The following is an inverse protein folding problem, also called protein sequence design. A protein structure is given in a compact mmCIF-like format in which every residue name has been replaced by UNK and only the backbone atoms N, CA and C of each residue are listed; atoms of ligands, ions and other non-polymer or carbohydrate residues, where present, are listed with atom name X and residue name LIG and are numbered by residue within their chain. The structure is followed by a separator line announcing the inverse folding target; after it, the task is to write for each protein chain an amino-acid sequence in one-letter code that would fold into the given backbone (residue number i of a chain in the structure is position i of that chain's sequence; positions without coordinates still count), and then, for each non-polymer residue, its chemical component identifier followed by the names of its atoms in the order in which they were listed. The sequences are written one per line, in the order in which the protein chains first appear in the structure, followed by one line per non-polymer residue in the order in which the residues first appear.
data_IF_867649340267
#
_entry.id   IF_867649340267
#
_cell.length_a   1.000
_cell.length_b   1.000
_cell.length_c   1.000
_cell.angle_alpha   90.00
_cell.angle_beta   90.00
_cell.angle_gamma   90.00
#
_symmetry.space_group_name_H-M   'P 1'
#
loop_
_entity.id
_entity.type
_entity.pdbx_description
1 polymer ?
#
# COMPACT_ATOMS: atom_id res chain seq x y z
N UNK A 1 17.28 -40.96 12.22
CA UNK A 1 17.24 -39.91 13.18
C UNK A 1 16.07 -38.57 11.82
N UNK A 2 15.08 -38.47 11.93
CA UNK A 2 14.72 -37.25 11.22
C UNK A 2 15.18 -35.92 12.09
N UNK A 3 15.81 -35.50 11.75
CA UNK A 3 16.10 -34.01 12.44
C UNK A 3 15.51 -33.41 12.08
N UNK A 4 14.87 -32.97 13.66
CA UNK A 4 13.82 -31.68 13.94
C UNK A 4 14.22 -30.34 13.57
N UNK A 5 14.34 -29.94 12.15
CA UNK A 5 14.53 -28.69 11.34
C UNK A 5 14.10 -27.71 12.65
N UNK A 6 14.46 -26.95 13.46
CA UNK A 6 13.75 -25.60 14.20
C UNK A 6 13.36 -24.62 13.49
N UNK A 7 12.26 -24.33 13.69
CA UNK A 7 11.89 -23.12 12.86
C UNK A 7 12.61 -21.84 12.72
N UNK A 8 12.77 -21.10 11.43
CA UNK A 8 13.44 -20.03 11.48
C UNK A 8 13.07 -18.83 12.47
N UNK A 9 13.42 -17.99 12.75
CA UNK A 9 12.95 -17.13 14.43
C UNK A 9 13.63 -15.45 13.40
N UNK A 10 12.87 -14.82 13.16
CA UNK A 10 12.67 -13.25 12.64
C UNK A 10 12.22 -12.30 13.67
N UNK A 11 13.25 -11.73 13.68
CA UNK A 11 12.72 -10.21 14.29
C UNK A 11 12.11 -9.31 13.11
N UNK A 12 10.88 -8.79 13.32
CA UNK A 12 10.36 -7.81 12.49
C UNK A 12 11.02 -6.19 13.22
N UNK A 13 11.02 -5.30 12.53
CA UNK A 13 11.28 -4.10 13.17
C UNK A 13 10.54 -3.25 12.47
N UNK A 14 9.75 -2.29 12.78
CA UNK A 14 8.62 -1.09 12.06
C UNK A 14 8.76 0.10 13.09
N UNK A 15 8.27 0.85 12.52
CA UNK A 15 8.03 2.55 13.37
C UNK A 15 6.35 2.21 13.70
N UNK A 16 5.77 1.71 13.44
CA UNK A 16 4.36 1.44 14.47
C UNK A 16 3.93 -0.52 14.57
N UNK A 17 2.88 -0.75 15.23
CA UNK A 17 2.27 -1.65 15.16
C UNK A 17 0.73 -1.36 15.73
N UNK A 18 -0.15 -2.78 15.22
CA UNK A 18 -0.82 -2.07 15.80
C UNK A 18 -1.47 -2.87 16.98
N UNK A 19 -2.44 -2.23 17.93
CA UNK A 19 -2.91 -2.47 19.33
C UNK A 19 -4.42 -2.53 19.68
N UNK A 20 -4.83 -2.42 20.63
CA UNK A 20 -6.17 -2.53 21.17
C UNK A 20 -6.59 -1.21 21.12
N UNK A 21 -5.91 -0.36 21.60
CA UNK A 21 -5.72 1.10 21.36
C UNK A 21 -5.59 1.78 19.85
N UNK A 22 -5.13 1.32 18.97
CA UNK A 22 -4.97 1.53 17.81
C UNK A 22 -4.87 0.56 16.79
N UNK A 23 -5.95 0.02 16.44
CA UNK A 23 -6.01 -0.86 15.25
C UNK A 23 -5.83 -0.88 14.54
N UNK A 24 -5.50 0.06 13.65
CA UNK A 24 -5.18 0.56 12.18
C UNK A 24 -3.49 0.89 12.08
N UNK A 25 -3.18 1.04 13.04
CA UNK A 25 -1.43 1.60 12.99
C UNK A 25 -0.40 -0.03 12.20
N UNK A 26 -0.17 0.48 11.10
CA UNK A 26 0.85 -0.03 10.48
C UNK A 26 -0.37 -1.95 10.27
N UNK A 27 -1.51 -1.67 10.18
CA UNK A 27 -2.38 -3.46 9.89
C UNK A 27 -2.11 -4.08 9.06
N UNK A 28 -1.54 -3.61 7.68
CA UNK A 28 -0.37 -4.49 6.27
C UNK A 28 0.51 -4.62 6.85
N UNK A 29 1.31 -4.45 7.72
CA UNK A 29 2.43 -5.36 8.61
C UNK A 29 1.91 -6.30 9.23
N UNK A 30 1.38 -6.14 9.95
CA UNK A 30 0.11 -7.11 11.32
C UNK A 30 -0.14 -8.84 10.35
N UNK A 31 -0.55 -7.81 9.03
CA UNK A 31 -1.50 -9.24 8.40
C UNK A 31 -0.17 -10.00 7.26
N UNK A 32 0.80 -9.75 7.32
CA UNK A 32 2.03 -10.52 6.67
C UNK A 32 2.47 -11.19 7.84
N UNK A 33 2.71 -10.34 8.87
CA UNK A 33 3.03 -11.43 10.58
C UNK A 33 2.78 -12.41 10.50
N UNK A 34 1.14 -12.17 10.96
CA UNK A 34 -0.17 -13.16 10.64
C UNK A 34 0.28 -13.89 9.59
N UNK A 35 0.26 -14.19 8.29
CA UNK A 35 0.59 -14.80 7.62
C UNK A 35 2.08 -15.75 7.67
N UNK A 36 3.67 -14.85 7.95
CA UNK A 36 4.08 -15.88 8.44
C UNK A 36 4.44 -16.77 9.99
N UNK A 37 3.15 -16.18 11.04
CA UNK A 37 3.40 -16.89 11.83
C UNK A 37 2.30 -18.52 11.32
N UNK A 38 1.46 -18.48 10.45
CA UNK A 38 0.95 -19.76 9.40
C UNK A 38 1.85 -20.74 9.30
N UNK A 39 2.64 -19.77 8.33
CA UNK A 39 3.50 -20.66 7.50
C UNK A 39 4.51 -21.42 8.27
N UNK A 40 4.71 -21.18 9.87
CA UNK A 40 5.32 -21.65 10.90
C UNK A 40 6.76 -20.97 11.12
N UNK A 41 6.88 -19.96 11.44
CA UNK A 41 7.88 -18.75 11.04
C UNK A 41 7.85 -18.43 12.64
N UNK A 42 8.75 -18.30 13.48
CA UNK A 42 8.70 -17.85 14.90
C UNK A 42 9.36 -16.02 14.79
N UNK A 43 8.14 -15.37 14.87
CA UNK A 43 8.17 -14.04 15.02
C UNK A 43 7.88 -12.96 16.23
N UNK A 44 8.92 -12.48 16.47
CA UNK A 44 8.94 -11.00 17.24
C UNK A 44 8.93 -10.06 16.57
N UNK A 45 8.14 -8.82 16.75
CA UNK A 45 8.06 -7.60 16.48
C UNK A 45 8.41 -6.71 17.64
N UNK A 46 9.49 -5.59 17.22
CA UNK A 46 9.90 -4.80 17.79
C UNK A 46 9.44 -3.28 16.85
N UNK A 47 8.53 -2.78 17.74
CA UNK A 47 7.63 -1.03 17.29
C UNK A 47 8.86 -0.62 17.88
N UNK A 48 9.91 0.36 17.33
CA UNK A 48 10.98 1.40 17.12
C UNK A 48 9.88 2.38 17.27
N UNK A 49 10.28 3.21 18.64
CA UNK A 49 9.66 4.38 18.75
C UNK A 49 10.19 5.48 20.31
N UNK A 50 10.24 6.93 19.66
CA UNK A 50 11.02 7.81 20.53
C UNK A 50 9.70 8.77 20.93
N UNK A 51 9.58 9.49 21.60
CA UNK A 51 10.24 8.98 22.73
C UNK A 51 9.53 8.27 23.65
N UNK A 52 10.08 7.05 24.25
CA UNK A 52 9.74 6.05 25.12
C UNK A 52 10.40 6.06 26.33
N UNK A 53 10.20 6.22 27.43
CA UNK A 53 10.81 6.68 28.88
C UNK A 53 11.12 4.78 28.95
N UNK A 54 10.11 4.43 29.44
CA UNK A 54 10.06 2.69 29.59
C UNK A 54 9.57 1.69 28.25
N UNK A 55 10.96 0.74 28.08
CA UNK A 55 10.02 -0.45 26.99
C UNK A 55 9.12 -1.14 27.85
N UNK A 56 8.46 -1.87 27.00
CA UNK A 56 7.40 -2.37 27.21
C UNK A 56 6.78 -3.54 26.28
N UNK A 57 6.08 -4.52 26.50
CA UNK A 57 5.50 -5.94 25.99
C UNK A 57 4.25 -6.24 25.77
N UNK A 58 3.20 -5.86 24.83
CA UNK A 58 1.73 -6.46 24.54
C UNK A 58 1.86 -7.05 23.62
N UNK A 59 0.69 -8.39 23.47
CA UNK A 59 0.00 -8.67 22.52
C UNK A 59 -1.08 -8.47 21.60
N UNK A 60 -0.81 -8.52 19.98
CA UNK A 60 -1.74 -8.49 19.79
C UNK A 60 -2.06 -9.36 18.59
N UNK A 61 -3.29 -9.87 18.12
CA UNK A 61 -3.51 -10.98 17.23
C UNK A 61 -2.78 -12.42 17.21
N UNK A 62 -2.09 -12.66 18.56
CA UNK A 62 -1.24 -13.57 18.57
C UNK A 62 0.55 -13.32 18.71
N UNK A 63 0.44 -11.96 18.05
CA UNK A 63 2.04 -11.77 18.14
C UNK A 63 2.89 -10.66 18.80
N UNK A 64 3.54 -11.13 19.62
CA UNK A 64 4.41 -10.52 20.74
C UNK A 64 4.88 -9.35 20.08
N UNK A 65 4.65 -8.11 21.20
CA UNK A 65 5.45 -6.84 19.97
C UNK A 65 6.10 -6.32 21.40
N UNK A 66 7.43 -6.16 21.00
CA UNK A 66 8.08 -5.31 21.94
C UNK A 66 8.36 -3.60 21.65
N UNK A 67 8.00 -3.04 22.33
CA UNK A 67 8.30 -1.32 22.14
C UNK A 67 9.61 -0.39 22.81
N UNK A 68 10.81 -0.14 22.41
CA UNK A 68 11.39 -0.02 22.78
C UNK A 68 12.50 1.49 21.66
N UNK A 69 13.17 1.88 22.04
CA UNK A 69 13.93 2.71 21.77
C UNK A 69 15.05 2.25 20.72
N UNK A 70 15.85 3.61 20.26
CA UNK A 70 16.77 2.98 19.72
C UNK A 70 18.06 1.76 20.39
N UNK A 71 18.34 2.47 21.67
CA UNK A 71 19.01 1.82 22.47
C UNK A 71 18.37 -0.17 23.06
N UNK A 72 17.53 0.19 22.97
CA UNK A 72 16.90 -1.38 23.81
C UNK A 72 16.68 -2.18 22.67
N UNK A 73 16.40 -1.64 21.22
CA UNK A 73 16.40 -2.81 19.75
C UNK A 73 18.15 -3.19 19.85
N UNK A 74 19.11 -2.30 19.98
CA UNK A 74 20.75 -2.45 20.07
C UNK A 74 20.53 -3.91 21.05
N UNK A 75 20.02 -3.68 22.18
CA UNK A 75 20.72 -4.67 23.26
C UNK A 75 19.24 -6.25 22.97
N UNK A 76 18.44 -6.19 22.20
CA UNK A 76 17.22 -7.04 22.10
C UNK A 76 18.16 -8.07 21.10
N UNK A 77 19.28 -7.66 20.12
CA UNK A 77 19.47 -7.89 18.84
C UNK A 77 21.17 -8.36 19.18
N UNK A 78 21.57 -7.85 20.45
CA UNK A 78 23.23 -8.23 21.33
C UNK A 78 22.82 -9.45 22.47
N UNK A 79 21.53 -9.31 22.69
CA UNK A 79 20.82 -10.42 23.77
C UNK A 79 20.43 -11.56 22.99
N UNK A 80 19.67 -11.72 22.34
CA UNK A 80 18.86 -13.38 21.75
C UNK A 80 19.52 -13.42 19.92
N UNK A 81 19.72 -14.54 20.11
CA UNK A 81 19.44 -15.08 18.77
C UNK A 81 18.44 -14.92 17.55
N UNK A 82 18.69 -14.20 16.16
CA UNK A 82 17.04 -14.45 15.07
C UNK A 82 18.00 -14.87 13.96
N UNK A 83 17.50 -15.39 13.26
CA UNK A 83 17.92 -16.06 11.90
C UNK A 83 17.79 -15.07 10.66
N UNK A 84 17.22 -13.93 11.00
CA UNK A 84 16.56 -13.23 10.07
C UNK A 84 16.21 -11.44 10.68
N UNK A 85 16.54 -10.60 9.90
CA UNK A 85 15.72 -9.49 10.55
C UNK A 85 14.86 -8.69 9.35
N UNK A 86 13.88 -8.38 9.83
CA UNK A 86 12.30 -8.26 8.38
C UNK A 86 12.61 -6.59 8.91
N UNK A 87 12.82 -5.65 8.49
CA UNK A 87 12.79 -4.05 8.45
C UNK A 87 11.96 -3.48 7.25
N UNK A 88 10.71 -3.18 8.07
CA UNK A 88 9.95 -2.16 7.63
C UNK A 88 9.49 -0.16 7.72
N UNK A 89 9.89 0.35 6.69
CA UNK A 89 10.19 2.24 6.72
C UNK A 89 11.32 1.95 7.10
N UNK A 90 12.74 1.88 6.51
CA UNK A 90 14.15 1.65 6.97
C UNK A 90 14.57 3.30 6.62
N UNK A 91 14.37 4.19 7.89
CA UNK A 91 15.27 4.63 8.50
C UNK A 91 16.58 4.87 9.24
N UNK A 92 17.47 5.91 9.73
CA UNK A 92 18.34 5.62 10.77
C UNK A 92 18.17 4.57 12.41
N UNK A 93 16.71 5.43 12.80
CA UNK A 93 16.34 5.13 14.19
C UNK A 93 16.24 3.14 13.87
N UNK A 94 15.65 2.70 13.21
CA UNK A 94 16.27 1.18 12.87
C UNK A 94 17.02 0.57 12.47
N UNK A 95 18.20 1.10 11.28
CA UNK A 95 18.71 -0.03 11.11
C UNK A 95 20.42 0.27 11.62
N UNK A 96 20.42 2.04 12.11
CA UNK A 96 22.08 1.99 13.14
C UNK A 96 22.01 1.11 14.39
N UNK A 97 21.11 0.90 14.84
CA UNK A 97 20.85 0.15 15.86
C UNK A 97 21.92 -1.21 15.43
N UNK A 98 21.15 -1.84 14.40
CA UNK A 98 21.41 -3.00 13.85
C UNK A 98 23.11 -3.02 13.71
N UNK A 99 23.06 -1.53 12.81
CA UNK A 99 24.88 -1.24 12.47
C UNK A 99 25.55 -1.65 13.75
N UNK A 100 25.49 -0.81 14.74
CA UNK A 100 26.13 -0.55 16.17
C UNK A 100 26.10 -2.17 16.84
N UNK A 101 25.36 -2.83 17.03
CA UNK A 101 24.96 -4.07 17.48
C UNK A 101 25.94 -5.23 16.24
N UNK A 102 26.59 -4.77 15.39
CA UNK A 102 27.00 -5.45 14.48
C UNK A 102 26.75 -6.77 14.04
N UNK A 103 25.35 -7.33 13.58
CA UNK A 103 24.44 -7.85 13.43
C UNK A 103 25.21 -8.73 11.85
N UNK A 104 25.14 -9.43 12.37
CA UNK A 104 25.28 -10.66 11.31
C UNK A 104 24.55 -11.75 10.50
N UNK A 105 23.51 -11.36 10.84
CA UNK A 105 22.21 -12.75 9.93
C UNK A 105 21.55 -11.62 8.87
N UNK A 106 21.11 -11.97 7.86
CA UNK A 106 20.38 -11.19 6.74
C UNK A 106 19.56 -10.04 7.13
N UNK A 107 19.33 -8.81 6.90
CA UNK A 107 18.29 -8.39 7.01
C UNK A 107 17.35 -7.87 5.47
N UNK A 108 16.36 -8.36 5.45
CA UNK A 108 15.45 -7.84 4.49
C UNK A 108 14.26 -6.12 4.61
N UNK A 109 14.91 -5.59 3.57
CA UNK A 109 14.01 -4.60 4.03
C UNK A 109 12.67 -4.19 3.02
N UNK A 110 11.71 -4.17 3.60
CA UNK A 110 10.29 -3.41 2.45
C UNK A 110 10.81 -2.06 2.34
N UNK A 111 10.21 -1.88 0.80
CA UNK A 111 10.17 -0.69 0.31
C UNK A 111 8.63 0.22 0.64
N UNK A 112 8.51 0.98 1.13
CA UNK A 112 7.25 1.86 1.06
C UNK A 112 7.25 2.89 -0.18
N UNK A 113 8.30 3.85 0.09
CA UNK A 113 8.15 4.59 -0.70
C UNK A 113 8.55 5.93 0.23
N UNK A 114 8.06 5.70 1.51
CA UNK A 114 8.42 7.39 1.97
C UNK A 114 10.10 7.16 2.23
N UNK A 115 11.11 6.13 2.55
CA UNK A 115 12.33 5.97 2.70
C UNK A 115 13.11 6.70 0.67
N UNK A 116 11.81 6.43 0.49
CA UNK A 116 13.09 6.55 -1.29
C UNK A 116 12.47 7.04 -2.45
N UNK A 117 11.85 7.74 -2.23
CA UNK A 117 11.02 8.62 -3.15
C UNK A 117 11.40 9.89 -3.02
N UNK A 118 11.82 11.04 -4.27
CA UNK A 118 12.17 12.49 -4.12
C UNK A 118 10.90 13.45 -4.07
N UNK A 119 11.27 14.38 -3.43
CA UNK A 119 10.45 15.72 -3.13
C UNK A 119 9.11 15.83 -4.21
N UNK A 120 10.18 15.84 -6.03
CA UNK A 120 9.16 16.28 -6.97
C UNK A 120 7.78 15.32 -7.37
N UNK A 121 7.90 13.75 -6.52
CA UNK A 121 7.32 13.03 -6.77
C UNK A 121 5.69 13.50 -6.27
N UNK A 122 6.03 14.45 -5.71
CA UNK A 122 4.44 15.19 -4.88
C UNK A 122 4.07 16.57 -5.13
N UNK A 123 4.47 17.01 -6.24
CA UNK A 123 4.35 17.89 -7.51
C UNK A 123 2.99 18.32 -7.17
N UNK A 124 1.95 17.92 -7.24
CA UNK A 124 0.31 18.02 -7.47
C UNK A 124 0.45 18.26 -5.37
N UNK A 125 0.86 18.88 -4.78
CA UNK A 125 0.68 19.04 -3.48
C UNK A 125 1.30 20.74 -3.28
N UNK A 126 2.39 21.09 -4.68
CA UNK A 126 2.38 22.32 -4.46
C UNK A 126 2.60 23.21 -5.27
N UNK A 127 2.20 22.89 -6.60
CA UNK A 127 2.28 23.84 -7.37
C UNK A 127 1.12 24.78 -7.47
N UNK A 128 0.61 24.67 -6.28
CA UNK A 128 -0.72 25.56 -6.40
C UNK A 128 -0.59 26.83 -6.04
N UNK A 129 0.94 27.58 -5.87
CA UNK A 129 1.38 28.49 -5.26
C UNK A 129 2.71 28.70 -5.09
N UNK A 130 3.58 29.95 -5.59
CA UNK A 130 5.11 30.44 -4.71
C UNK A 130 5.49 29.76 -3.40
N UNK A 131 4.27 29.55 -2.67
CA UNK A 131 4.69 29.55 -1.13
C UNK A 131 4.75 28.15 -0.63
N UNK A 132 4.23 27.28 -1.84
CA UNK A 132 3.75 25.69 -1.14
C UNK A 132 4.96 25.55 -1.99
N UNK A 133 5.41 25.88 -3.01
CA UNK A 133 6.99 25.75 -4.07
C UNK A 133 8.30 26.09 -2.87
N UNK A 134 8.18 26.81 -2.07
CA UNK A 134 8.90 27.17 -1.38
C UNK A 134 8.91 26.44 -0.31
N UNK A 135 7.81 25.69 0.32
CA UNK A 135 7.82 25.04 1.32
C UNK A 135 8.40 23.24 0.99
N UNK A 136 8.48 23.03 -0.55
CA UNK A 136 8.99 21.85 -1.16
C UNK A 136 10.14 21.80 -0.69
N UNK A 137 10.68 23.07 -1.63
CA UNK A 137 11.92 23.27 -1.68
C UNK A 137 13.19 23.28 -0.89
N UNK A 138 12.39 23.79 0.60
CA UNK A 138 12.71 23.62 2.02
C UNK A 138 12.73 22.30 2.91
N UNK A 139 11.86 21.28 2.67
CA UNK A 139 11.71 20.33 2.24
C UNK A 139 12.51 19.19 1.67
N UNK A 140 12.80 19.85 0.46
CA UNK A 140 13.64 18.81 -0.21
C UNK A 140 15.32 18.76 0.47
N UNK A 141 15.88 20.06 1.07
CA UNK A 141 17.00 19.94 1.66
C UNK A 141 17.50 19.31 3.40
N UNK A 142 16.36 19.60 4.39
CA UNK A 142 16.07 18.80 5.21
C UNK A 142 15.70 17.53 5.91
N UNK A 143 14.90 17.33 4.66
CA UNK A 143 14.09 15.99 4.77
C UNK A 143 14.59 14.80 3.62
N UNK A 144 14.13 14.96 2.16
CA UNK A 144 14.18 14.41 1.03
C UNK A 144 15.49 13.87 0.61
N UNK A 145 16.70 14.87 0.61
CA UNK A 145 17.97 14.61 0.30
C UNK A 145 18.77 13.77 1.42
N UNK A 146 18.82 14.15 2.89
CA UNK A 146 19.35 13.11 3.60
C UNK A 146 18.64 11.79 3.96
N UNK A 147 17.29 12.19 3.22
CA UNK A 147 16.28 10.28 3.62
C UNK A 147 16.82 9.34 2.42
N UNK A 148 17.26 10.17 0.68
CA UNK A 148 17.49 9.19 -0.29
C UNK A 148 19.03 8.98 -0.24
N UNK A 149 19.88 10.01 0.44
CA UNK A 149 20.90 9.51 0.66
C UNK A 149 21.43 8.46 1.65
N UNK A 150 20.97 8.68 2.81
CA UNK A 150 20.80 7.59 3.88
C UNK A 150 20.39 6.26 2.98
N UNK A 151 19.22 6.54 2.39
CA UNK A 151 18.87 4.68 1.76
C UNK A 151 20.02 4.55 0.58
N UNK A 152 20.40 5.07 0.04
CA UNK A 152 21.10 4.98 -0.99
C UNK A 152 22.60 4.56 -0.53
N UNK A 153 23.43 4.79 0.82
CA UNK A 153 24.12 4.28 2.03
C UNK A 153 23.98 2.82 1.79
N UNK A 154 22.54 2.73 2.55
CA UNK A 154 21.84 1.52 2.97
C UNK A 154 22.08 0.44 1.77
N UNK A 155 21.12 0.95 0.59
CA UNK A 155 21.74 -0.41 -0.70
C UNK A 155 22.99 -0.32 -0.96
N UNK A 156 23.96 0.19 -0.70
CA UNK A 156 25.80 -0.06 -1.26
C UNK A 156 26.22 -0.51 0.34
N UNK A 157 25.79 -0.87 1.42
CA UNK A 157 26.14 -1.35 2.65
C UNK A 157 27.24 -2.51 3.05
N UNK A 158 28.37 -2.18 2.91
CA UNK A 158 29.56 -3.69 2.95
C UNK A 158 29.33 -4.55 4.59
N UNK A 159 28.86 -3.67 5.48
CA UNK A 159 28.83 -4.27 6.65
C UNK A 159 27.47 -4.96 7.05
N UNK A 160 26.48 -4.82 6.49
CA UNK A 160 25.39 -5.54 6.69
C UNK A 160 24.95 -5.86 5.69
N UNK A 161 24.15 -7.26 5.72
CA UNK A 161 23.86 -8.23 4.62
C UNK A 161 22.56 -7.90 4.03
N UNK A 162 22.05 -7.04 3.73
CA UNK A 162 20.89 -6.35 2.95
C UNK A 162 20.59 -7.19 1.91
N UNK A 163 19.65 -6.84 1.91
CA UNK A 163 18.34 -7.45 0.75
C UNK A 163 17.04 -6.52 0.65
N UNK A 164 15.93 -6.19 -0.36
CA UNK A 164 15.19 -5.60 -0.57
C UNK A 164 13.39 -6.29 -1.34
N UNK A 165 12.89 -5.53 -0.89
CA UNK A 165 11.22 -6.24 -1.47
C UNK A 165 10.80 -5.22 -1.55
N UNK A 166 10.65 -4.83 -3.04
CA UNK A 166 9.67 -4.01 -3.55
C UNK A 166 8.33 -3.85 -3.99
N UNK A 167 7.26 -3.49 -4.24
CA UNK A 167 5.87 -3.31 -4.23
C UNK A 167 5.06 -3.54 -5.82
N UNK A 168 6.32 -3.15 -6.61
CA UNK A 168 6.07 -3.28 -8.06
C UNK A 168 7.55 -2.79 -8.82
N UNK A 169 7.54 -3.22 -10.02
CA UNK A 169 8.63 -3.18 -11.08
C UNK A 169 9.12 -1.96 -11.07
N UNK A 170 7.62 -1.32 -11.90
CA UNK A 170 7.77 0.20 -12.18
C UNK A 170 8.19 0.87 -10.94
N UNK A 171 7.79 1.20 -9.72
CA UNK A 171 8.26 1.66 -8.71
C UNK A 171 9.58 1.36 -8.25
N UNK A 172 10.35 0.38 -8.56
CA UNK A 172 11.64 0.37 -8.41
C UNK A 172 12.38 1.32 -9.12
N UNK A 173 11.78 0.73 -10.73
CA UNK A 173 12.60 1.21 -11.62
C UNK A 173 12.54 2.54 -11.84
N UNK A 174 11.61 3.59 -11.48
CA UNK A 174 11.07 4.22 -12.41
C UNK A 174 10.62 5.22 -10.80
N UNK A 175 10.75 5.37 -9.89
CA UNK A 175 11.00 6.03 -8.96
C UNK A 175 12.43 5.48 -7.52
N UNK A 176 11.79 4.38 -7.24
CA UNK A 176 12.96 4.45 -5.84
C UNK A 176 14.63 4.39 -6.70
N UNK A 177 15.27 3.72 -8.26
CA UNK A 177 16.65 3.80 -8.02
C UNK A 177 17.06 4.94 -8.74
N UNK A 178 15.74 6.13 -9.34
CA UNK A 178 16.28 7.22 -9.97
C UNK A 178 16.59 8.16 -8.98
N UNK A 179 15.74 8.17 -7.61
CA UNK A 179 15.66 9.04 -6.86
C UNK A 179 16.47 8.57 -5.53
N UNK A 180 16.90 7.54 -5.45
CA UNK A 180 18.46 7.77 -4.72
C UNK A 180 19.62 7.57 -5.61
N UNK A 181 19.83 7.49 -6.90
CA UNK A 181 20.59 7.54 -7.84
C UNK A 181 21.38 5.96 -7.88
N UNK A 182 20.72 4.96 -7.61
CA UNK A 182 21.72 3.78 -7.28
C UNK A 182 20.82 2.63 -7.71
N UNK A 183 20.99 1.63 -8.54
CA UNK A 183 20.44 0.41 -8.92
C UNK A 183 20.34 -0.40 -7.57
N UNK A 184 19.29 -1.23 -7.15
CA UNK A 184 19.08 -2.22 -5.88
C UNK A 184 19.30 -3.77 -6.99
N UNK A 185 20.69 -3.99 -6.40
CA UNK A 185 20.99 -5.37 -7.42
C UNK A 185 20.40 -6.61 -6.53
N UNK A 186 20.10 -6.15 -5.05
CA UNK A 186 19.80 -7.49 -4.51
C UNK A 186 18.08 -7.23 -3.69
N UNK A 187 17.39 -7.28 -4.91
CA UNK A 187 15.68 -6.65 -4.87
C UNK A 187 14.73 -8.08 -5.59
N UNK A 188 13.69 -7.95 -4.53
CA UNK A 188 13.24 -9.07 -5.42
C UNK A 188 11.22 -8.09 -5.35
N UNK A 189 10.83 -8.37 -6.64
CA UNK A 189 9.33 -7.40 -6.72
C UNK A 189 8.32 -8.37 -6.47
N UNK A 190 7.91 -8.01 -4.86
CA UNK A 190 6.35 -8.81 -4.09
C UNK A 190 5.29 -7.84 -3.79
N UNK A 191 4.18 -7.65 -4.88
CA UNK A 191 3.26 -6.65 -4.30
C UNK A 191 2.25 -6.88 -2.36
N UNK A 192 1.80 -5.63 -2.44
CA UNK A 192 1.28 -6.20 -1.57
C UNK A 192 -0.09 -7.06 -0.67
N UNK A 193 0.03 -7.55 0.19
CA UNK A 193 -1.00 -8.83 0.34
C UNK A 193 -2.19 -8.48 -0.38
N UNK A 194 -3.24 -8.89 -0.56
CA UNK A 194 -4.61 -8.65 -0.88
C UNK A 194 -5.29 -9.70 -0.14
N UNK A 195 -5.93 -9.89 0.99
CA UNK A 195 -6.14 -10.86 2.24
C UNK A 195 -7.73 -11.15 1.32
N UNK A 196 -7.86 -12.58 0.68
CA UNK A 196 -8.82 -12.80 -0.58
C UNK A 196 -10.02 -13.72 0.84
N UNK A 197 -9.27 -13.83 2.30
CA UNK A 197 -10.82 -13.94 3.22
C UNK A 197 -11.33 -13.02 3.69
N UNK A 198 -10.83 -11.50 3.86
CA UNK A 198 -11.16 -10.29 4.02
C UNK A 198 -11.95 -9.64 3.17
N UNK A 199 -11.41 -9.58 1.84
CA UNK A 199 -11.83 -9.15 0.44
C UNK A 199 -12.12 -10.51 -0.26
N UNK A 200 -13.49 -11.48 -0.23
CA UNK A 200 -13.87 -12.67 -1.04
C UNK A 200 -14.42 -12.10 -2.23
N UNK A 201 -13.91 -13.10 -3.62
CA UNK A 201 -14.85 -12.79 -4.42
C UNK A 201 -16.54 -12.62 -4.60
N UNK A 202 -17.07 -11.52 -4.43
CA UNK A 202 -18.58 -11.48 -4.71
C UNK A 202 -19.18 -11.47 -6.16
N UNK A 203 -19.46 -12.49 -6.85
CA UNK A 203 -20.23 -12.50 -8.50
C UNK A 203 -20.71 -11.31 -8.20
N UNK A 204 -20.89 -10.61 -9.28
CA UNK A 204 -21.35 -9.33 -10.12
C UNK A 204 -22.42 -9.30 -10.55
N UNK A 205 -23.79 -8.99 -10.68
CA UNK A 205 -25.26 -8.93 -11.49
C UNK A 205 -24.44 -7.77 -12.19
N UNK A 206 -25.42 -7.21 -13.41
CA UNK A 206 -25.27 -6.46 -14.40
C UNK A 206 -26.03 -5.06 -13.98
N UNK A 207 -26.95 -5.02 -12.89
CA UNK A 207 -27.30 -4.25 -11.87
C UNK A 207 -26.18 -3.02 -11.24
N UNK A 208 -25.13 -4.05 -10.49
CA UNK A 208 -24.15 -3.88 -10.26
C UNK A 208 -23.42 -2.22 -10.89
N UNK A 209 -23.20 -2.57 -12.01
CA UNK A 209 -22.56 -1.84 -13.04
C UNK A 209 -22.79 -0.14 -13.02
N UNK A 210 -24.52 0.34 -12.44
CA UNK A 210 -24.45 1.36 -12.25
C UNK A 210 -24.20 2.16 -10.84
N UNK A 211 -23.34 1.43 -9.71
CA UNK A 211 -23.42 1.44 -8.61
C UNK A 211 -21.88 1.64 -8.37
N UNK A 212 -21.37 2.84 -8.25
CA UNK A 212 -20.26 3.43 -7.93
C UNK A 212 -19.52 3.64 -6.80
N UNK A 213 -18.82 3.52 -6.53
CA UNK A 213 -18.06 3.36 -5.39
C UNK A 213 -16.64 4.16 -5.48
N UNK A 214 -16.20 5.17 -3.88
CA UNK A 214 -15.14 5.46 -4.27
C UNK A 214 -14.50 5.32 -2.83
N UNK A 215 -13.27 4.91 -2.15
CA UNK A 215 -13.20 4.56 -1.06
C UNK A 215 -11.73 5.27 -1.07
N UNK A 216 -11.29 6.68 -0.50
CA UNK A 216 -9.94 7.60 -0.82
C UNK A 216 -10.09 8.58 0.55
N UNK A 217 -8.53 8.31 0.88
CA UNK A 217 -8.14 9.18 1.92
C UNK A 217 -8.66 10.79 0.85
N UNK A 218 -8.73 11.99 1.42
CA UNK A 218 -9.15 13.46 1.03
C UNK A 218 -8.30 14.69 1.85
N UNK A 219 -6.61 13.78 2.61
CA UNK A 219 -5.92 14.34 3.07
C UNK A 219 -4.89 15.16 1.89
N UNK A 220 -4.96 14.80 1.21
CA UNK A 220 -3.61 15.53 0.16
C UNK A 220 -4.42 15.28 -1.42
N UNK A 221 -4.08 15.93 -3.05
CA UNK A 221 -4.23 15.40 -4.11
C UNK A 221 -3.74 14.20 -4.59
N UNK A 222 -2.74 13.68 -3.83
CA UNK A 222 -2.66 12.15 -4.59
C UNK A 222 -3.41 11.25 -5.23
N UNK A 223 -4.54 10.95 -4.30
CA UNK A 223 -5.89 10.22 -4.87
C UNK A 223 -6.65 10.98 -5.70
N UNK A 224 -6.09 11.52 -6.44
CA UNK A 224 -7.41 12.86 -7.65
C UNK A 224 -8.85 12.68 -7.14
N UNK A 225 -9.13 13.03 -6.19
CA UNK A 225 -10.35 12.97 -5.80
C UNK A 225 -10.81 14.24 -6.43
N UNK A 226 -10.20 15.57 -6.27
CA UNK A 226 -10.83 16.32 -7.58
C UNK A 226 -11.48 15.88 -9.02
N UNK A 227 -10.69 15.09 -9.84
CA UNK A 227 -11.09 14.22 -11.01
C UNK A 227 -11.78 13.46 -10.58
N UNK A 228 -12.32 12.47 -9.26
CA UNK A 228 -13.46 12.29 -9.04
C UNK A 228 -14.67 12.88 -9.25
N UNK A 229 -14.23 13.63 -8.57
CA UNK A 229 -15.57 14.93 -8.27
C UNK A 229 -15.94 15.70 -9.64
N UNK A 230 -15.63 15.93 -10.51
CA UNK A 230 -14.82 16.34 -11.90
C UNK A 230 -15.98 15.47 -12.73
N UNK A 231 -15.23 14.02 -12.68
CA UNK A 231 -16.14 13.06 -13.63
C UNK A 231 -17.26 12.63 -13.40
N UNK A 232 -17.85 12.86 -11.93
CA UNK A 232 -19.47 12.84 -11.26
C UNK A 232 -20.08 14.22 -12.07
N UNK A 233 -19.52 15.33 -11.91
CA UNK A 233 -19.96 16.41 -12.37
C UNK A 233 -20.23 16.08 -14.19
N UNK A 234 -19.25 15.71 -14.94
CA UNK A 234 -18.98 15.56 -16.24
C UNK A 234 -20.31 14.28 -16.43
N UNK A 235 -20.45 13.79 -16.19
CA UNK A 235 -21.88 12.55 -15.94
C UNK A 235 -22.55 13.39 -15.42
N UNK A 236 -23.13 13.90 -15.20
CA UNK A 236 -24.41 14.71 -14.56
C UNK A 236 -24.99 15.50 -15.34
N UNK A 237 -24.47 15.82 -16.79
CA UNK A 237 -25.11 16.13 -17.87
C UNK A 237 -25.45 15.31 -18.84
N UNK A 238 -25.27 13.78 -18.87
CA UNK A 238 -25.50 12.91 -19.08
C UNK A 238 -26.77 12.21 -18.77
N UNK A 239 -28.03 12.07 -19.62
CA UNK A 239 -29.68 11.71 -19.50
C UNK A 239 -29.78 10.59 -18.85
N UNK A 240 -28.90 9.69 -18.75
CA UNK A 240 -28.81 8.19 -17.70
C UNK A 240 -28.50 8.62 -16.00
N UNK A 241 -27.64 10.07 -15.90
CA UNK A 241 -26.85 10.15 -14.77
C UNK A 241 -27.76 10.18 -13.43
N UNK A 242 -29.17 9.64 -13.44
CA UNK A 242 -29.91 9.52 -12.01
C UNK A 242 -30.20 7.98 -11.80
N UNK A 243 -29.76 7.14 -12.64
CA UNK A 243 -29.86 6.01 -12.81
C UNK A 243 -29.13 5.59 -12.17
N UNK A 244 -27.46 6.24 -12.26
CA UNK A 244 -25.94 5.97 -10.93
C UNK A 244 -26.25 6.35 -10.09
N UNK A 245 -25.62 5.20 -9.05
CA UNK A 245 -25.80 5.24 -7.63
C UNK A 245 -24.16 5.60 -7.76
N UNK A 246 -23.57 6.57 -6.42
CA UNK A 246 -22.15 6.86 -6.56
C UNK A 246 -22.10 6.90 -4.62
N UNK A 247 -21.48 6.30 -4.39
CA UNK A 247 -20.64 6.44 -2.65
C UNK A 247 -19.60 7.21 -2.88
N UNK A 248 -19.11 7.27 -1.98
CA UNK A 248 -18.13 8.72 -2.05
C UNK A 248 -17.72 8.44 -0.49
N UNK A 249 -17.06 7.60 -0.23
CA UNK A 249 -15.97 7.90 1.51
C UNK A 249 -15.01 7.84 1.38
N UNK A 250 -14.82 8.58 2.49
CA UNK A 250 -13.94 9.02 2.62
C UNK A 250 -13.22 10.13 3.70
N UNK A 251 -12.54 10.81 4.06
CA UNK A 251 -11.80 11.78 5.38
C UNK A 251 -10.40 12.47 5.14
N UNK A 252 -10.69 13.65 5.30
CA UNK A 252 -9.55 15.16 5.51
C UNK A 252 -10.19 16.26 4.92
N UNK A 253 -8.46 17.15 5.26
CA UNK A 253 -8.81 18.32 4.71
C UNK A 253 -9.79 18.94 3.41
N UNK A 254 -9.26 18.26 2.25
CA UNK A 254 -10.13 18.46 0.95
C UNK A 254 -11.50 17.68 0.73
N UNK A 255 -12.20 17.06 2.11
CA UNK A 255 -13.31 16.29 1.40
C UNK A 255 -14.54 17.32 1.17
N UNK A 256 -15.04 17.81 2.24
CA UNK A 256 -15.82 19.22 2.12
C UNK A 256 -15.63 20.00 0.85
N UNK A 257 -14.66 20.63 0.80
CA UNK A 257 -14.09 21.46 -0.26
C UNK A 257 -14.18 21.14 -1.67
N UNK A 258 -14.10 19.89 -2.30
CA UNK A 258 -14.35 19.10 -3.13
C UNK A 258 -15.58 18.35 -3.19
N UNK A 259 -16.21 18.00 -2.46
CA UNK A 259 -17.68 17.20 -2.78
C UNK A 259 -18.66 17.91 -1.98
N UNK A 260 -18.64 19.27 -1.61
CA UNK A 260 -19.92 19.91 -1.36
C UNK A 260 -20.53 20.52 -2.80
N UNK A 261 -20.53 20.66 -3.78
CA UNK A 261 -21.24 20.95 -5.45
C UNK A 261 -21.28 19.72 -5.60
N UNK A 262 -21.76 18.62 -5.11
CA UNK A 262 -22.02 17.06 -5.60
C UNK A 262 -23.50 16.95 -4.50
N UNK A 263 -23.51 17.21 -3.57
CA UNK A 263 -24.40 17.52 -2.48
C UNK A 263 -26.15 18.06 -2.99
N UNK A 264 -26.37 18.19 -4.40
CA UNK A 264 -27.18 18.92 -4.97
C UNK A 264 -27.68 18.04 -5.63
N UNK A 265 -27.07 16.10 -5.83
CA UNK A 265 -27.25 15.10 -6.65
C UNK A 265 -27.94 14.36 -5.67
N UNK A 266 -29.30 14.06 -5.79
CA UNK A 266 -29.68 13.24 -4.99
C UNK A 266 -29.18 11.40 -4.66
N UNK A 267 -28.42 11.49 -6.05
CA UNK A 267 -28.21 9.76 -6.28
C UNK A 267 -26.96 10.05 -6.15
N UNK A 268 -25.81 11.03 -5.51
CA UNK A 268 -24.75 10.95 -4.82
C UNK A 268 -24.67 10.74 -3.16
N UNK A 269 -23.94 9.99 -2.32
CA UNK A 269 -24.13 9.74 -0.89
C UNK A 269 -22.52 9.93 -0.61
N UNK A 270 -22.45 11.06 0.20
CA UNK A 270 -21.36 11.22 1.12
C UNK A 270 -21.28 10.45 2.54
N UNK A 271 -19.60 9.90 2.73
CA UNK A 271 -19.89 9.42 3.96
C UNK A 271 -18.37 9.62 4.38
N UNK A 272 -18.34 10.98 4.99
CA UNK A 272 -16.95 11.74 5.05
C UNK A 272 -16.45 11.38 6.76
N UNK A 273 -16.23 9.91 6.35
CA UNK A 273 -15.19 9.28 7.73
C UNK A 273 -14.37 7.86 6.98
N UNK A 274 -13.39 7.89 7.63
CA UNK A 274 -13.00 6.19 7.54
C UNK A 274 -13.48 5.39 7.81
N UNK A 275 -13.37 4.19 6.94
CA UNK A 275 -14.12 2.79 7.22
C UNK A 275 -13.33 1.94 7.53
N UNK A 276 -14.09 1.00 8.70
CA UNK A 276 -13.07 -0.34 8.96
C UNK A 276 -12.74 -1.50 7.62
N UNK A 277 -11.97 -2.33 7.46
CA UNK A 277 -12.05 -3.16 6.76
C UNK A 277 -13.25 -3.76 6.36
N UNK A 278 -14.43 -4.60 7.34
CA UNK A 278 -15.23 -5.16 7.91
C UNK A 278 -16.25 -4.22 7.14
N UNK A 279 -16.62 -2.92 7.09
CA UNK A 279 -17.23 -2.14 6.02
C UNK A 279 -17.05 -1.78 5.09
N UNK A 280 -15.92 -1.68 4.58
CA UNK A 280 -15.01 -1.52 3.23
C UNK A 280 -15.79 -2.76 2.33
N UNK A 281 -14.92 -3.84 3.26
CA UNK A 281 -15.87 -5.71 2.34
C UNK A 281 -17.68 -4.96 1.68
N UNK A 282 -18.29 -5.12 2.94
CA UNK A 282 -19.51 -4.64 2.72
C UNK A 282 -20.12 -3.44 1.37
N UNK A 283 -19.47 -2.38 1.82
CA UNK A 283 -19.54 -1.56 0.31
C UNK A 283 -18.85 -2.49 -1.00
N UNK A 284 -17.68 -3.42 -0.60
CA UNK A 284 -17.22 -3.85 -1.80
C UNK A 284 -18.70 -4.59 -2.60
N UNK A 285 -19.34 -5.55 -1.87
CA UNK A 285 -20.67 -6.40 -1.94
C UNK A 285 -21.32 -6.10 -2.83
N UNK A 286 -21.68 -4.43 -2.34
CA UNK A 286 -23.42 -4.05 -2.64
C UNK A 286 -22.60 -2.90 -3.90
N UNK A 287 -21.44 -2.98 -4.12
CA UNK A 287 -21.18 -2.37 -5.72
C UNK A 287 -20.57 -2.55 -6.58
N UNK A 288 -20.23 -1.96 -7.76
CA UNK A 288 -20.02 -3.20 -8.95
C UNK A 288 -18.79 -2.44 -9.62
N UNK A 289 -18.70 -0.79 -9.62
CA UNK A 289 -17.21 0.11 -10.51
C UNK A 289 -17.04 0.88 -9.26
N UNK A 290 -15.23 0.51 -9.01
CA UNK A 290 -14.63 1.12 -8.29
C UNK A 290 -14.13 2.48 -9.06
N UNK A 291 -14.48 3.66 -8.66
CA UNK A 291 -14.09 4.94 -9.13
C UNK A 291 -12.93 5.21 -8.48
N UNK A 292 -10.82 5.20 -9.04
CA UNK A 292 -10.01 5.41 -8.08
C UNK A 292 -8.76 6.05 -8.68
N UNK A 293 -9.33 6.97 -10.04
CA UNK A 293 -8.16 7.62 -10.33
C UNK A 293 -6.81 8.08 -9.34
N UNK A 294 -5.98 7.95 -10.02
CA UNK A 294 -4.56 8.60 -8.78
C UNK A 294 -3.70 9.43 -9.75
N UNK A 295 -2.88 10.16 -8.86
CA UNK A 295 -1.98 10.95 -9.86
C UNK A 295 -0.95 10.08 -9.39
N UNK A 296 -0.84 8.98 -8.07
CA UNK A 296 0.77 8.55 -7.90
C UNK A 296 0.23 7.48 -6.89
N UNK A 297 0.91 6.01 -7.31
CA UNK A 297 0.83 4.72 -6.20
C UNK A 297 1.26 3.75 -6.75
N UNK A 298 2.19 3.54 -5.69
CA UNK A 298 2.94 2.11 -5.83
C UNK A 298 2.16 0.86 -6.18
N UNK A 299 1.52 0.95 -5.90
CA UNK A 299 0.59 -0.43 -5.71
C UNK A 299 -0.68 -0.19 -6.21
N UNK A 300 -1.57 0.62 -5.29
CA UNK A 300 -3.44 1.03 -5.07
C UNK A 300 -3.74 0.00 -4.49
N UNK A 301 -3.33 -0.35 -3.07
CA UNK A 301 -3.70 -1.63 -2.27
C UNK A 301 -5.77 -1.61 -2.44
N UNK A 302 -6.09 -0.58 -1.79
CA UNK A 302 -7.57 0.07 -2.07
C UNK A 302 -8.27 -0.66 -3.29
N UNK A 303 -7.38 -0.44 -4.26
CA UNK A 303 -8.26 -0.69 -5.41
C UNK A 303 -8.01 -2.15 -5.93
N UNK A 304 -7.02 -2.43 -5.68
CA UNK A 304 -6.72 -4.44 -5.52
C UNK A 304 -7.24 -4.82 -4.74
N UNK A 305 -7.82 -4.99 -3.45
CA UNK A 305 -8.99 -4.99 -2.60
C UNK A 305 -10.61 -5.29 -3.46
N UNK A 306 -10.73 -3.73 -3.92
CA UNK A 306 -12.18 -3.17 -4.45
C UNK A 306 -12.09 -4.92 -5.53
N UNK A 307 -11.32 -4.68 -6.38
CA UNK A 307 -10.36 -6.01 -7.50
C UNK A 307 -10.62 -7.10 -7.09
N UNK A 308 -10.35 -7.63 -5.85
CA UNK A 308 -10.45 -8.60 -5.48
C UNK A 308 -11.92 -9.22 -4.88
N UNK A 309 -12.70 -8.25 -4.42
CA UNK A 309 -13.90 -8.24 -4.15
C UNK A 309 -14.99 -8.21 -5.59
N UNK A 310 -14.73 -8.15 -6.50
CA UNK A 310 -15.29 -8.59 -7.95
C UNK A 310 -15.55 -6.75 -8.95
N UNK A 311 -15.02 -5.58 -8.03
CA UNK A 311 -15.14 -4.65 -8.49
C UNK A 311 -14.19 -4.42 -9.58
N UNK A 312 -15.08 -3.65 -10.93
CA UNK A 312 -14.37 -3.18 -12.22
C UNK A 312 -13.81 -2.05 -11.59
N UNK A 313 -12.51 -1.55 -11.27
CA UNK A 313 -11.67 -0.64 -11.36
C UNK A 313 -11.77 0.06 -12.41
N UNK A 314 -12.47 1.87 -12.43
CA UNK A 314 -11.85 2.63 -13.36
C UNK A 314 -10.70 4.06 -12.38
N UNK A 315 -9.87 3.68 -13.15
CA UNK A 315 -8.60 4.32 -12.58
C UNK A 315 -7.86 5.46 -13.63
N UNK A 316 -6.91 5.89 -13.44
CA UNK A 316 -5.78 6.52 -14.38
C UNK A 316 -4.80 5.55 -14.93
N UNK A 317 -4.12 5.89 -16.08
CA UNK A 317 -3.21 5.15 -16.70
C UNK A 317 -1.69 5.96 -15.80
N UNK A 318 -1.16 5.94 -15.24
CA UNK A 318 -0.40 6.41 -14.44
C UNK A 318 0.68 5.52 -13.30
N UNK A 319 1.70 5.86 -12.88
CA UNK A 319 2.68 5.66 -12.00
C UNK A 319 2.87 3.77 -11.92
N UNK A 320 2.59 2.75 -11.23
CA UNK A 320 2.48 1.15 -10.83
C UNK A 320 0.88 0.97 -11.23
N UNK A 321 0.28 1.48 -11.46
CA UNK A 321 -1.29 1.13 -11.75
C UNK A 321 -1.22 0.08 -12.80
N UNK A 322 -1.14 0.59 -14.04
CA UNK A 322 -0.87 -0.33 -15.04
C UNK A 322 -0.20 -1.76 -14.97
N UNK A 323 0.70 -1.83 -13.65
CA UNK A 323 0.72 -3.10 -13.40
C UNK A 323 -0.39 -4.19 -12.58
N UNK A 324 -1.23 -3.83 -11.95
CA UNK A 324 -2.16 -4.31 -11.18
C UNK A 324 -3.07 -4.06 -12.31
N UNK A 325 -3.47 -3.39 -13.45
CA UNK A 325 -4.69 -3.25 -13.71
C UNK A 325 -4.45 -3.21 -15.27
N UNK A 326 -4.81 -4.36 -16.26
CA UNK A 326 -4.67 -4.37 -17.75
C UNK A 326 -5.87 -3.73 -18.39
N UNK A 327 -5.86 -2.58 -19.15
CA UNK A 327 -7.02 -1.54 -19.65
C UNK A 327 -7.74 -2.79 -20.67
N UNK A 328 -8.99 -2.67 -20.42
CA UNK A 328 -10.21 -3.61 -21.20
C UNK A 328 -9.93 -5.14 -21.05
N UNK A 329 -9.62 -5.38 -20.02
CA UNK A 329 -9.23 -6.74 -19.39
C UNK A 329 -9.47 -7.06 -18.10
N UNK A 330 -8.90 -6.06 -17.27
CA UNK A 330 -8.97 -6.42 -15.67
C UNK A 330 -9.43 -4.79 -14.93
N UNK A 331 -10.07 -3.95 -15.89
CA UNK A 331 -10.22 -2.49 -15.31
C UNK A 331 -10.28 -1.50 -16.72
N UNK A 332 -10.42 -0.85 -16.31
CA UNK A 332 -10.71 0.21 -17.24
C UNK A 332 -10.08 1.57 -17.03
N UNK A 333 -8.57 2.52 -17.94
CA UNK A 333 -7.63 3.13 -17.29
C UNK A 333 -7.93 4.65 -18.20
N UNK A 334 -8.18 5.39 -18.02
CA UNK A 334 -8.42 7.00 -18.32
C UNK A 334 -6.71 7.44 -18.77
N UNK A 335 -6.33 8.29 -19.45
CA UNK A 335 -5.59 9.21 -19.53
C UNK A 335 -5.46 10.13 -18.01
N UNK A 336 -4.09 10.05 -17.65
CA UNK A 336 -3.92 11.20 -16.51
C UNK A 336 -4.66 12.35 -16.36
N UNK A 337 -5.06 13.11 -15.37
CA UNK A 337 -5.55 14.71 -15.57
C UNK A 337 -6.87 14.78 -16.47
N UNK A 338 -7.55 13.76 -17.05
CA UNK A 338 -8.93 13.63 -17.62
C UNK A 338 -9.78 13.17 -16.82
N UNK A 339 -10.75 14.61 -16.73
CA UNK A 339 -12.30 13.73 -15.77
C UNK A 339 -13.30 13.06 -16.70
N UNK A 340 -13.01 13.82 -18.44
CA UNK A 340 -14.23 13.30 -19.26
C UNK A 340 -13.58 11.84 -19.65
N UNK A 341 -12.34 11.52 -19.63
CA UNK A 341 -12.38 10.29 -20.17
C UNK A 341 -12.61 9.10 -19.28
N UNK A 342 -12.43 9.63 -17.82
CA UNK A 342 -13.11 8.84 -16.82
C UNK A 342 -14.46 8.52 -16.50
N UNK A 343 -15.55 10.02 -17.21
CA UNK A 343 -16.38 10.15 -17.45
C UNK A 343 -17.07 8.58 -18.09
N UNK A 344 -16.00 8.82 -19.91
CA UNK A 344 -16.30 7.98 -20.65
C UNK A 344 -16.56 6.63 -20.33
N UNK A 345 -15.55 6.19 -19.99
CA UNK A 345 -15.46 4.83 -19.03
C UNK A 345 -16.37 4.35 -18.26
N UNK A 346 -17.15 5.19 -17.65
CA UNK A 346 -18.15 4.74 -16.48
C UNK A 346 -19.43 5.10 -17.50
N UNK A 347 -19.12 5.47 -18.95
CA UNK A 347 -20.39 5.73 -19.71
C UNK A 347 -20.29 3.87 -20.51
N UNK A 348 -19.14 3.94 -20.81
CA UNK A 348 -19.00 2.57 -21.25
C UNK A 348 -19.59 1.36 -20.62
N UNK A 349 -19.42 1.43 -19.30
CA UNK A 349 -20.14 0.59 -18.52
C UNK A 349 -21.27 0.18 -18.03
N UNK A 350 -22.01 1.47 -18.17
CA UNK A 350 -23.24 1.71 -17.90
C UNK A 350 -23.98 0.95 -19.58
N UNK A 351 -23.85 1.32 -20.44
CA UNK A 351 -24.08 0.99 -22.19
C UNK A 351 -23.64 -0.85 -22.33
N UNK A 352 -22.91 -1.37 -21.84
CA UNK A 352 -22.35 -2.38 -21.44
C UNK A 352 -21.74 -3.37 -20.66
N UNK A 353 -23.56 -4.12 -20.28
CA UNK A 353 -23.13 -4.89 -19.70
C UNK A 353 -22.30 -6.20 -19.35
N UNK A 354 -22.30 -6.66 -20.41
CA UNK A 354 -22.01 -7.76 -20.97
C UNK A 354 -20.17 -7.51 -20.54
N UNK A 355 -19.22 -6.33 -21.32
CA UNK A 355 -18.02 -6.09 -21.06
C UNK A 355 -17.69 -5.76 -18.81
N UNK A 356 -19.08 -5.29 -18.53
CA UNK A 356 -19.16 -5.01 -16.87
C UNK A 356 -18.54 -6.38 -16.50
N UNK A 357 -19.73 -7.45 -17.06
CA UNK A 357 -19.18 -8.61 -16.00
C UNK A 357 -18.01 -9.42 -16.50
N UNK A 358 -17.59 -8.94 -17.72
CA UNK A 358 -16.24 -10.02 -17.92
C UNK A 358 -15.58 -9.06 -17.41
N UNK A 359 -15.08 -7.72 -17.26
CA UNK A 359 -14.53 -6.99 -16.41
C UNK A 359 -14.30 -7.23 -15.25
N UNK A 360 -15.20 -7.38 -14.19
CA UNK A 360 -15.73 -7.96 -12.93
C UNK A 360 -14.72 -9.40 -12.44
N UNK A 361 -15.07 -10.35 -12.84
CA UNK A 361 -14.71 -11.68 -13.56
C UNK A 361 -12.51 -11.61 -13.08
N UNK A 362 -12.65 -10.94 -14.09
CA UNK A 362 -11.20 -10.97 -14.91
C UNK A 362 -10.53 -9.96 -13.72
N UNK A 363 -10.59 -9.37 -13.08
CA UNK A 363 -10.53 -8.45 -12.54
C UNK A 363 -10.13 -9.02 -10.98
N UNK A 364 -11.09 -10.17 -10.38
CA UNK A 364 -10.90 -11.17 -9.13
C UNK A 364 -9.74 -11.69 -9.40
N UNK A 365 -10.20 -12.49 -10.63
CA UNK A 365 -8.95 -13.49 -11.09
C UNK A 365 -7.52 -12.89 -11.13
N UNK A 366 -7.35 -11.59 -11.93
CA UNK A 366 -5.92 -11.13 -11.95
C UNK A 366 -5.32 -10.88 -10.56
N UNK A 367 -6.21 -10.30 -10.27
CA UNK A 367 -5.87 -9.78 -8.31
C UNK A 367 -5.17 -10.63 -7.93
N UNK A 368 -5.86 -11.82 -7.38
CA UNK A 368 -5.61 -12.95 -6.53
C UNK A 368 -4.62 -13.63 -7.10
N UNK A 369 -4.45 -13.92 -8.27
CA UNK A 369 -3.19 -14.54 -8.94
C UNK A 369 -1.87 -13.73 -8.96
N UNK A 370 -1.68 -12.09 -8.30
CA UNK A 370 -0.73 -11.47 -8.28
C UNK A 370 -0.53 -10.82 -7.19
N UNK A 371 -1.53 -10.77 -6.18
CA UNK A 371 -1.57 -10.02 -4.86
C UNK A 371 -1.96 -10.77 -3.70
N UNK A 372 -2.54 -12.18 -4.14
CA UNK A 372 -3.07 -13.04 -3.26
C UNK A 372 -2.35 -13.89 -2.30
N UNK A 373 -2.65 -14.79 -1.11
CA UNK A 373 -2.24 -15.04 -0.51
C UNK A 373 -0.51 -16.40 -1.15
N UNK A 374 -0.81 -16.56 -1.71
CA UNK A 374 0.59 -17.64 -2.33
C UNK A 374 1.45 -16.71 -2.98
N UNK A 375 0.96 -15.88 -4.15
CA UNK A 375 2.06 -14.67 -4.41
C UNK A 375 2.94 -13.46 -3.99
N UNK A 376 2.40 -13.58 -2.81
CA UNK A 376 3.05 -12.37 -1.87
C UNK A 376 3.17 -13.02 -0.49
N UNK A 377 2.67 -13.66 0.53
CA UNK A 377 3.22 -13.91 2.07
C UNK A 377 3.91 -15.62 1.56
N UNK A 378 3.52 -16.95 0.49
CA UNK A 378 4.14 -17.50 0.22
C UNK A 378 5.97 -17.37 -0.58
N UNK A 379 5.44 -16.19 -1.17
CA UNK A 379 6.77 -15.34 -2.23
C UNK A 379 7.64 -14.91 -0.71
N UNK A 380 7.02 -14.06 -0.15
CA UNK A 380 7.85 -13.34 0.95
C UNK A 380 8.84 -14.57 1.95
N UNK A 381 8.20 -15.89 2.07
CA UNK A 381 8.83 -16.39 3.31
C UNK A 381 9.61 -17.09 2.52
N UNK A 382 9.60 -17.67 0.79
CA UNK A 382 10.24 -18.35 0.23
C UNK A 382 11.55 -17.32 0.23
N UNK A 383 11.36 -16.22 0.00
CA UNK A 383 12.43 -15.20 0.37
C UNK A 383 13.22 -15.01 1.31
N UNK A 384 12.57 -15.05 2.21
CA UNK A 384 13.48 -15.28 3.70
C UNK A 384 13.96 -16.51 3.83
N UNK A 385 13.21 -17.30 3.81
CA UNK A 385 14.10 -18.95 4.12
C UNK A 385 15.01 -18.92 3.11
N UNK A 386 15.51 -18.60 1.79
CA UNK A 386 17.10 -18.22 0.77
C UNK A 386 18.03 -17.78 1.71
N UNK A 387 17.25 -16.89 2.57
CA UNK A 387 18.56 -15.56 2.67
C UNK A 387 19.08 -16.33 4.19
N UNK A 388 18.06 -17.39 5.19
CA UNK A 388 18.01 -17.92 5.89
C UNK A 388 19.44 -18.99 5.73
N UNK A 389 19.19 -19.51 4.75
CA UNK A 389 20.08 -21.33 4.15
C UNK A 389 21.35 -20.71 3.86
N UNK A 390 21.33 -19.17 3.02
CA UNK A 390 22.54 -18.79 2.76
C UNK A 390 23.73 -18.46 3.20
N UNK A 391 23.01 -17.67 4.53
CA UNK A 391 23.86 -17.05 5.92
C UNK A 391 24.00 -18.60 6.85
N UNK A 392 23.49 -19.65 6.79
CA UNK A 392 24.09 -20.78 7.62
C UNK A 392 25.08 -22.12 6.89
N UNK A 393 25.29 -21.53 5.63
CA UNK A 393 26.70 -22.21 4.69
C UNK A 393 27.74 -21.40 5.26
#
# INVERSE_FOLDING_TARGET
MKTIKRSARALVVTNAYPSKANLYRNGFVHSRVRGYLEEGLEVEVFYNHQPIENPYNYEFGGVKVRVGNDQELERLVAARSYDVILVHFAEPSRIEPLRRAKVSVPIIVWIHGFEAEGWYRRWFNFIGSPELIGEALDKREWYYEPQNAFFRELVTDPELDVSFVNVSDWFQKMVVEPDIGTEIERSVTIPNFVDGQQFPYSPKREEHRLKILTIRPFASYKYANDLTVEAISELSSRPYFKELDFTICGEGRLFDSLTNRLRKFKNVNLVPRFLKQTEISQFHEKNGVFLAPTRFDSQGVSTCEAMSSGLVPVSTDIAAIPEFINHGSSGLLAPPEDPVAIADLVERLYFDPELFLSLSRSASRSIQIKCGREATIGREISTIMERVHANGR
#
